data_IF_515589907093
#
_entry.id   IF_515589907093
#
_cell.length_a   1.000
_cell.length_b   1.000
_cell.length_c   1.000
_cell.angle_alpha   90.00
_cell.angle_beta   90.00
_cell.angle_gamma   90.00
#
_symmetry.space_group_name_H-M   'P 1'
#
loop_
_entity.id
_entity.type
_entity.pdbx_description
1 polymer ?
#
# COMPACT_ATOMS: atom_id res chain seq x y z
N UNK A 1 14.02 -14.91 -2.05
CA UNK A 1 13.89 -15.51 -3.06
C UNK A 1 13.25 -16.43 -1.94
N UNK A 2 11.90 -15.99 -1.88
CA UNK A 2 10.83 -16.48 -1.04
C UNK A 2 10.10 -17.52 -1.07
N UNK A 3 9.27 -18.63 -0.06
CA UNK A 3 8.75 -19.69 -0.15
C UNK A 3 7.92 -19.83 -1.23
N UNK A 4 6.99 -18.76 -1.30
CA UNK A 4 5.41 -18.79 -2.38
C UNK A 4 6.43 -18.61 -3.69
N UNK A 5 7.32 -17.69 -3.72
CA UNK A 5 7.90 -17.73 -5.21
C UNK A 5 8.33 -19.37 -5.82
N UNK A 6 8.48 -19.94 -5.00
CA UNK A 6 9.24 -21.27 -4.95
C UNK A 6 7.88 -22.65 -5.10
N UNK A 7 7.02 -22.45 -4.35
CA UNK A 7 5.94 -23.37 -3.85
C UNK A 7 4.81 -23.33 -5.47
N UNK A 8 5.19 -21.58 -6.03
CA UNK A 8 3.97 -21.36 -6.71
C UNK A 8 3.82 -21.94 -8.10
N UNK A 9 5.15 -22.55 -8.36
CA UNK A 9 5.13 -23.56 -9.59
C UNK A 9 4.77 -24.59 -9.57
N UNK A 10 4.64 -25.15 -8.30
CA UNK A 10 4.08 -26.80 -8.04
C UNK A 10 2.05 -26.94 -8.83
N UNK A 11 1.82 -27.89 -9.61
CA UNK A 11 0.92 -28.14 -9.56
C UNK A 11 -0.15 -28.70 -8.34
N UNK A 12 -1.33 -28.19 -8.74
CA UNK A 12 -1.92 -28.57 -7.28
C UNK A 12 -1.94 -27.47 -6.12
N UNK A 13 -0.96 -26.64 -6.15
CA UNK A 13 -1.12 -25.77 -4.82
C UNK A 13 -1.94 -24.71 -4.79
N UNK A 14 -2.85 -24.81 -3.90
CA UNK A 14 -3.39 -23.75 -3.54
C UNK A 14 -3.06 -22.89 -2.13
N UNK A 15 -3.04 -21.47 -2.05
CA UNK A 15 -2.76 -20.22 -1.03
C UNK A 15 -3.72 -20.09 -0.55
N UNK A 16 -4.44 -20.20 0.70
CA UNK A 16 -5.55 -19.09 1.45
C UNK A 16 -4.75 -18.63 2.05
N UNK A 17 -5.46 -16.90 1.98
CA UNK A 17 -5.38 -16.19 3.35
C UNK A 17 -6.55 -15.47 3.40
N UNK A 18 -7.43 -14.97 4.77
CA UNK A 18 -8.21 -14.65 5.04
C UNK A 18 -9.70 -15.27 5.17
N UNK A 19 -9.41 -16.67 4.97
CA UNK A 19 -10.31 -17.43 4.11
C UNK A 19 -10.85 -17.71 2.51
N UNK A 20 -10.05 -16.51 2.30
CA UNK A 20 -10.10 -16.93 0.54
C UNK A 20 -8.66 -17.65 -0.17
N UNK A 21 -9.49 -18.28 -1.15
CA UNK A 21 -8.31 -18.76 -2.02
C UNK A 21 -7.78 -17.76 -2.85
N UNK A 22 -6.40 -17.72 -2.81
CA UNK A 22 -5.71 -16.34 -3.61
C UNK A 22 -5.10 -17.04 -4.82
N UNK A 23 -4.42 -18.82 -4.29
CA UNK A 23 -3.96 -19.13 -5.73
C UNK A 23 -4.28 -20.30 -6.01
N UNK A 24 -5.62 -19.73 -7.76
CA UNK A 24 -5.98 -20.94 -8.61
C UNK A 24 -5.64 -20.25 -9.92
N UNK A 25 -5.11 -18.53 -9.66
CA UNK A 25 -4.83 -18.11 -11.16
C UNK A 25 -3.69 -16.86 -10.85
N UNK A 26 -3.28 -16.63 -11.75
CA UNK A 26 -1.25 -16.31 -12.04
C UNK A 26 -1.46 -14.99 -11.23
N UNK A 27 -2.40 -14.22 -11.13
CA UNK A 27 -2.13 -12.60 -10.77
C UNK A 27 -2.05 -12.18 -9.30
N UNK A 28 -3.01 -13.29 -8.71
CA UNK A 28 -2.99 -12.99 -7.27
C UNK A 28 -1.77 -13.41 -6.34
N UNK A 29 -1.04 -14.64 -7.12
CA UNK A 29 -0.04 -14.62 -6.69
C UNK A 29 1.20 -13.57 -5.98
N UNK A 30 1.33 -13.22 -7.50
CA UNK A 30 2.29 -11.99 -7.76
C UNK A 30 1.81 -11.17 -6.71
N UNK A 31 0.38 -10.29 -6.19
CA UNK A 31 0.04 -9.46 -5.50
C UNK A 31 0.76 -9.38 -3.98
N UNK A 32 -0.08 -11.10 -3.48
CA UNK A 32 0.17 -11.94 -2.05
C UNK A 32 2.02 -11.61 -2.25
N UNK A 33 2.88 -12.30 -2.79
CA UNK A 33 4.49 -12.22 -2.98
C UNK A 33 4.74 -10.43 -2.74
N UNK A 34 4.38 -9.66 -3.50
CA UNK A 34 4.68 -8.70 -3.36
C UNK A 34 4.35 -7.59 -1.88
N UNK A 35 2.86 -7.67 -1.61
CA UNK A 35 2.97 -7.51 -0.04
C UNK A 35 3.84 -8.22 0.92
N UNK A 36 3.75 -9.63 0.96
CA UNK A 36 4.86 -10.14 1.80
C UNK A 36 6.45 -10.18 1.96
N UNK A 37 6.64 -9.63 0.86
CA UNK A 37 8.03 -9.17 0.64
C UNK A 37 8.03 -7.66 1.03
N UNK A 38 7.35 -7.16 0.92
CA UNK A 38 6.68 -5.47 1.63
C UNK A 38 7.26 -5.54 3.48
N UNK A 39 6.29 -6.70 3.80
CA UNK A 39 5.87 -6.82 4.98
C UNK A 39 7.41 -7.11 5.57
N UNK A 40 8.01 -8.18 4.87
CA UNK A 40 9.64 -8.84 5.45
C UNK A 40 10.33 -7.61 5.36
N UNK A 41 10.61 -6.78 4.35
CA UNK A 41 11.46 -5.22 4.15
C UNK A 41 10.93 -4.66 5.61
N UNK A 42 9.52 -4.26 5.71
CA UNK A 42 9.29 -3.43 7.19
C UNK A 42 9.86 -3.99 8.40
N UNK A 43 9.86 -5.44 8.51
CA UNK A 43 10.66 -5.94 9.69
C UNK A 43 12.03 -6.07 9.85
N UNK A 44 12.68 -5.53 8.81
CA UNK A 44 13.97 -5.28 8.67
C UNK A 44 14.62 -3.80 9.15
N UNK A 45 13.73 -2.75 8.86
CA UNK A 45 13.39 -1.70 9.23
C UNK A 45 13.73 -1.63 11.15
N UNK A 46 14.17 -0.56 11.67
CA UNK A 46 14.69 -0.44 12.83
C UNK A 46 12.99 0.04 13.77
N UNK A 47 12.27 1.27 12.80
CA UNK A 47 11.13 1.46 13.38
C UNK A 47 10.48 1.12 12.04
N UNK A 48 9.10 0.38 12.18
CA UNK A 48 8.35 0.12 10.47
C UNK A 48 7.53 0.90 10.42
N UNK A 49 7.39 1.92 10.93
CA UNK A 49 6.70 3.49 10.61
C UNK A 49 7.08 3.99 9.47
N UNK A 50 8.66 4.36 9.73
CA UNK A 50 9.23 4.84 8.36
C UNK A 50 9.34 4.11 7.24
N UNK A 51 8.87 2.92 7.27
CA UNK A 51 8.84 2.23 5.73
C UNK A 51 7.52 1.65 5.55
N UNK A 52 6.21 1.86 6.16
CA UNK A 52 5.05 1.78 6.50
C UNK A 52 4.37 3.02 5.86
N UNK A 53 4.60 4.36 6.43
CA UNK A 53 4.03 5.34 6.73
C UNK A 53 4.29 6.09 5.61
N UNK A 54 3.64 6.86 4.59
CA UNK A 54 4.06 8.02 3.76
C UNK A 54 2.77 9.18 4.13
N UNK A 55 3.85 10.53 3.77
CA UNK A 55 3.61 11.59 4.41
C UNK A 55 2.69 12.14 2.98
N UNK A 56 1.22 12.70 2.93
CA UNK A 56 0.76 13.39 2.08
C UNK A 56 -0.10 14.55 2.09
N UNK A 57 -0.11 15.22 0.98
CA UNK A 57 -0.73 16.71 1.31
C UNK A 57 -2.58 16.70 0.73
N UNK A 58 -2.73 15.92 0.24
CA UNK A 58 -3.76 15.49 -0.13
C UNK A 58 -4.39 14.52 -0.15
N UNK A 59 -5.65 14.11 0.95
CA UNK A 59 -6.26 12.51 0.87
C UNK A 59 -7.22 12.04 0.15
N UNK A 60 -7.33 12.88 -1.07
CA UNK A 60 -8.59 12.59 -2.11
C UNK A 60 -7.47 12.53 -3.44
N UNK A 61 -6.48 12.83 -3.35
CA UNK A 61 -5.50 13.02 -4.48
C UNK A 61 -3.37 13.13 -4.42
N UNK A 62 -3.53 11.88 -3.45
CA UNK A 62 -2.33 11.50 -2.47
C UNK A 62 -0.87 11.55 -3.49
N UNK A 63 -1.48 11.62 -5.07
CA UNK A 63 -0.42 11.66 -5.95
C UNK A 63 -0.56 13.00 -7.04
N UNK A 64 -1.36 13.95 -6.61
CA UNK A 64 -1.63 15.26 -7.49
C UNK A 64 -0.31 15.79 -7.99
N UNK A 65 0.94 15.96 -6.92
CA UNK A 65 2.24 16.08 -7.51
C UNK A 65 2.98 15.76 -8.33
N UNK A 66 2.21 14.33 -8.56
CA UNK A 66 3.48 13.39 -9.28
C UNK A 66 2.89 12.89 -10.82
N UNK A 67 1.60 13.49 -11.34
CA UNK A 67 0.94 13.05 -12.20
C UNK A 67 1.24 14.08 -13.30
N UNK A 68 1.71 15.47 -12.84
CA UNK A 68 2.54 16.16 -13.96
C UNK A 68 3.97 15.43 -14.82
N UNK A 69 4.30 14.16 -14.16
CA UNK A 69 5.50 13.63 -13.93
C UNK A 69 5.35 12.40 -15.35
N UNK A 70 3.70 12.02 -15.05
CA UNK A 70 3.24 10.87 -16.03
C UNK A 70 3.56 10.51 -18.13
N UNK A 71 3.88 11.95 -18.28
CA UNK A 71 4.48 11.72 -19.60
C UNK A 71 6.13 11.51 -19.70
N UNK A 72 6.75 10.89 -18.32
CA UNK A 72 8.30 11.05 -18.72
C UNK A 72 8.85 9.38 -18.66
N UNK A 73 7.98 8.47 -18.07
CA UNK A 73 8.79 7.66 -18.34
C UNK A 73 7.26 6.23 -16.93
N UNK A 74 6.77 5.80 -17.94
CA UNK A 74 5.67 4.83 -17.52
C UNK A 74 6.33 3.78 -16.77
N UNK A 75 7.51 3.28 -16.32
CA UNK A 75 8.18 2.23 -16.08
C UNK A 75 8.76 2.85 -14.97
N UNK A 76 9.01 3.41 -14.03
CA UNK A 76 9.12 3.95 -12.74
C UNK A 76 8.25 4.06 -12.18
N UNK A 77 8.15 3.11 -11.63
CA UNK A 77 6.46 2.52 -10.25
C UNK A 77 6.90 3.02 -9.03
N UNK A 78 7.97 3.70 -8.83
CA UNK A 78 8.53 3.77 -7.49
C UNK A 78 8.85 5.16 -7.13
N UNK A 79 7.34 6.03 -7.20
CA UNK A 79 7.42 7.27 -6.85
C UNK A 79 7.19 7.09 -5.25
N UNK A 80 8.43 7.73 -4.93
CA UNK A 80 8.28 8.04 -2.98
C UNK A 80 7.70 9.43 -3.18
N UNK A 81 6.31 9.30 -2.86
CA UNK A 81 5.61 10.55 -2.53
C UNK A 81 6.16 11.33 -1.59
N UNK A 82 7.21 12.23 -1.67
CA UNK A 82 7.43 12.98 -1.19
C UNK A 82 6.63 14.19 -0.74
N UNK A 83 5.97 14.46 0.01
CA UNK A 83 5.06 15.67 0.46
C UNK A 83 5.62 16.50 0.52
N UNK A 84 5.20 17.68 0.29
CA UNK A 84 5.47 19.23 0.45
C UNK A 84 5.32 19.85 1.84
N UNK A 85 4.23 19.77 2.51
CA UNK A 85 3.87 20.06 3.56
C UNK A 85 3.50 18.85 4.41
N UNK A 86 3.21 17.62 3.43
CA UNK A 86 3.14 16.88 4.96
C UNK A 86 2.02 16.32 5.55
N UNK A 87 0.63 17.08 5.52
CA UNK A 87 -0.65 17.36 6.32
C UNK A 87 -0.97 15.78 6.66
N UNK A 88 -1.01 14.94 5.96
CA UNK A 88 -1.59 13.76 5.98
C UNK A 88 -0.49 12.48 6.35
N UNK A 89 -0.93 11.31 6.96
CA UNK A 89 -0.26 10.20 7.46
C UNK A 89 -1.13 9.21 6.50
N UNK A 90 -0.56 8.51 5.58
CA UNK A 90 -0.97 7.62 4.98
C UNK A 90 -0.12 6.17 5.67
N UNK A 91 -1.26 5.51 5.89
CA UNK A 91 -0.60 4.15 6.66
C UNK A 91 0.34 3.03 5.93
N UNK A 92 -0.18 3.23 4.50
CA UNK A 92 0.91 2.03 3.58
C UNK A 92 1.24 2.56 2.00
N UNK A 93 2.61 2.77 2.20
CA UNK A 93 3.40 2.84 1.55
C UNK A 93 3.47 1.41 0.14
N UNK A 94 2.79 0.39 0.38
CA UNK A 94 2.64 -0.11 -0.74
C UNK A 94 1.46 -0.01 -1.77
N UNK A 95 0.30 0.34 -0.85
CA UNK A 95 -0.96 0.51 -1.43
C UNK A 95 -1.28 1.83 -1.82
N UNK A 96 -0.38 3.09 -1.48
CA UNK A 96 -0.35 4.55 -1.80
C UNK A 96 -0.54 4.51 -3.76
N UNK A 97 -0.07 3.96 -4.23
CA UNK A 97 0.48 4.18 -5.55
C UNK A 97 -1.53 3.66 -6.68
N UNK A 98 -2.19 2.91 -5.62
CA UNK A 98 -3.26 2.77 -6.68
C UNK A 98 -4.83 2.68 -5.88
N UNK A 99 -4.65 3.89 -4.96
CA UNK A 99 -5.45 4.50 -4.00
C UNK A 99 -5.99 5.31 -4.56
N UNK A 100 -7.38 5.32 -4.65
CA UNK A 100 -8.23 6.23 -5.29
C UNK A 100 -9.68 6.71 -4.48
N UNK A 101 -9.61 7.16 -3.67
CA UNK A 101 -10.80 7.68 -2.47
C UNK A 101 -11.94 8.49 -3.24
N UNK A 102 -12.81 8.55 -3.42
CA UNK A 102 -14.19 9.20 -3.51
C UNK A 102 -14.24 10.28 -2.35
N UNK A 103 -14.69 11.28 -3.04
CA UNK A 103 -15.02 12.46 -2.04
C UNK A 103 -16.16 13.03 -1.39
N UNK A 104 -17.67 12.36 -2.28
CA UNK A 104 -18.71 12.22 -1.89
C UNK A 104 -19.07 10.58 -1.22
N UNK A 105 -18.43 9.58 -1.11
CA UNK A 105 -18.57 9.24 -0.64
C UNK A 105 -18.98 8.83 1.03
N UNK A 106 -20.49 7.78 1.01
CA UNK A 106 -20.35 7.85 2.80
C UNK A 106 -19.93 7.48 3.36
N UNK A 107 -18.62 6.15 3.21
CA UNK A 107 -18.00 5.76 3.98
C UNK A 107 -16.77 6.64 4.14
N UNK A 108 -15.84 6.43 5.63
CA UNK A 108 -14.51 7.56 5.71
C UNK A 108 -13.63 7.16 5.35
N UNK A 109 -12.71 7.92 4.95
CA UNK A 109 -11.69 7.42 4.74
C UNK A 109 -10.47 6.28 4.74
N UNK A 110 -10.73 5.81 6.32
CA UNK A 110 -9.55 4.56 6.30
C UNK A 110 -10.80 3.57 5.94
N UNK A 111 -12.45 3.63 5.84
CA UNK A 111 -13.29 2.88 5.73
C UNK A 111 -12.68 2.27 3.83
N UNK A 112 -12.39 3.41 3.69
CA UNK A 112 -11.89 3.45 1.75
C UNK A 112 -10.57 2.97 1.51
N UNK A 113 -10.00 3.33 2.64
CA UNK A 113 -8.35 2.34 2.33
C UNK A 113 -8.57 0.79 2.53
N UNK A 114 -9.50 0.50 3.83
CA UNK A 114 -9.38 -0.71 4.02
C UNK A 114 -9.86 -1.34 2.85
N UNK A 115 -11.56 -0.87 2.39
CA UNK A 115 -11.67 -1.46 1.06
C UNK A 115 -11.04 -1.64 -0.13
N UNK A 116 -10.19 -0.67 -0.24
CA UNK A 116 -9.02 -0.84 -1.37
C UNK A 116 -7.94 -1.59 -1.24
N UNK A 117 -7.51 -1.69 0.19
CA UNK A 117 -6.56 -2.71 0.50
C UNK A 117 -6.67 -4.11 0.52
N UNK A 118 -8.49 -4.24 0.65
CA UNK A 118 -8.74 -5.64 0.52
C UNK A 118 -8.80 -5.83 -0.79
N UNK A 119 -9.03 -4.93 -1.88
CA UNK A 119 -8.75 -5.28 -3.26
C UNK A 119 -7.58 -5.70 -3.99
N UNK A 120 -6.58 -4.81 -3.22
CA UNK A 120 -5.02 -5.21 -3.71
C UNK A 120 -4.48 -6.33 -2.75
N UNK A 121 -4.65 -7.12 -1.94
CA UNK A 121 -4.23 -7.86 -0.96
C UNK A 121 -3.49 -7.24 0.39
N UNK A 122 -3.69 -6.18 0.40
CA UNK A 122 -2.63 -5.43 1.23
C UNK A 122 -2.96 -5.89 2.55
N UNK A 123 -4.64 -6.09 2.76
CA UNK A 123 -4.94 -7.11 4.16
C UNK A 123 -4.66 -7.68 4.40
N UNK A 124 -3.47 -8.71 3.90
CA UNK A 124 -2.68 -10.12 4.37
C UNK A 124 -1.67 -9.43 4.96
N UNK A 125 -1.21 -8.27 4.92
CA UNK A 125 -0.34 -7.41 5.43
C UNK A 125 -0.43 -7.08 7.02
N UNK A 126 0.27 -8.41 8.11
CA UNK A 126 0.15 -7.92 9.59
C UNK A 126 0.51 -6.55 10.11
N UNK A 127 0.86 -5.61 9.25
CA UNK A 127 1.21 -4.38 9.46
C UNK A 127 0.22 -3.50 8.89
N UNK A 128 -0.67 -3.84 8.02
CA UNK A 128 -1.81 -3.22 7.70
C UNK A 128 -3.02 -2.50 8.30
N UNK A 129 -2.98 -1.38 8.63
CA UNK A 129 -3.92 -0.83 9.98
C UNK A 129 -4.12 1.06 9.15
N UNK A 130 -5.56 0.87 8.35
CA UNK A 130 -5.96 1.66 7.78
C UNK A 130 -6.47 2.71 8.73
N UNK A 131 -6.66 2.68 10.22
CA UNK A 131 -7.03 3.57 11.23
C UNK A 131 -5.86 4.80 12.17
N UNK A 132 -4.50 4.41 11.24
CA UNK A 132 -3.74 4.95 11.67
C UNK A 132 -3.40 6.33 10.33
N UNK A 133 -4.60 6.46 9.70
CA UNK A 133 -4.53 7.60 8.80
C UNK A 133 -5.12 8.62 9.32
N UNK A 134 -4.34 9.79 9.46
CA UNK A 134 -4.98 10.92 10.01
C UNK A 134 -4.12 12.10 9.66
N UNK A 135 -4.47 13.61 10.23
CA UNK A 135 -3.58 14.61 10.16
C UNK A 135 -2.52 14.78 11.32
N UNK A 136 -0.77 15.07 10.11
CA UNK A 136 0.33 14.97 10.67
C UNK A 136 0.14 16.58 11.04
N UNK A 137 0.21 16.54 12.62
CA UNK A 137 0.24 18.08 13.00
C UNK A 137 2.22 18.24 13.35
N UNK A 138 2.65 18.21 12.22
CA UNK A 138 4.44 18.72 12.13
C UNK A 138 4.56 19.93 12.17
N UNK A 139 4.45 20.83 13.13
CA UNK A 139 4.63 22.53 12.58
C UNK A 139 6.08 22.57 12.29
N UNK A 140 6.20 23.18 11.46
CA UNK A 140 7.58 23.08 10.70
C UNK A 140 8.40 23.88 11.73
N UNK A 141 9.29 23.23 12.14
CA UNK A 141 10.61 24.41 13.11
C UNK A 141 10.97 24.85 11.82
N UNK A 142 11.25 26.50 12.62
CA UNK A 142 11.50 27.69 11.73
C UNK A 142 12.94 27.63 11.47
#
# INVERSE_FOLDING_TARGET
MDLIHYVRGWRGTHFYARGRMVIGEMEPAFEIEAVLKCFADSCAARDHRAHCFRLIDDPFNPLAPYRAFDHVAPNFRHFEAASIDGTYVFPCRHMLQWFRPQKTHPASIPDQIQAEGVAHYCDVCPRFAPDDFGSNSIEPEE
#
